data_IF_069166461719
#
_entry.id   IF_069166461719
#
_cell.length_a   1.000
_cell.length_b   1.000
_cell.length_c   1.000
_cell.angle_alpha   90.00
_cell.angle_beta   90.00
_cell.angle_gamma   90.00
#
_symmetry.space_group_name_H-M   'P 1'
#
loop_
_entity.id
_entity.type
_entity.pdbx_description
1 polymer ?
#
# COMPACT_ATOMS: atom_id res chain seq x y z
N UNK A 1 -1.15 -10.19 -9.23
CA UNK A 1 -1.75 -9.88 -7.84
C UNK A 1 -1.71 -11.39 -7.28
N UNK A 2 0.11 -12.17 -6.73
CA UNK A 2 0.20 -12.95 -6.68
C UNK A 2 -0.07 -13.20 -4.90
N UNK A 3 -0.81 -14.06 -5.07
CA UNK A 3 -1.20 -14.86 -3.17
C UNK A 3 -2.05 -13.71 -2.29
N UNK A 4 -2.38 -12.42 -3.21
CA UNK A 4 -2.99 -11.99 -2.63
C UNK A 4 -4.40 -12.22 -1.46
N UNK A 5 -5.24 -13.08 -2.36
CA UNK A 5 -6.56 -13.15 -2.21
C UNK A 5 -5.93 -14.83 -0.72
N UNK A 6 -4.83 -15.40 -1.07
CA UNK A 6 -4.51 -16.28 0.18
C UNK A 6 -4.41 -15.29 1.15
N UNK A 7 -2.85 -14.39 1.24
CA UNK A 7 -2.72 -13.85 2.50
C UNK A 7 -3.99 -13.13 3.01
N UNK A 8 -4.99 -12.65 2.22
CA UNK A 8 -6.31 -11.44 3.05
C UNK A 8 -6.99 -12.94 3.41
N UNK A 9 -6.78 -14.24 2.69
CA UNK A 9 -7.85 -15.59 3.77
C UNK A 9 -7.37 -15.45 5.15
N UNK A 10 -6.16 -15.59 5.15
CA UNK A 10 -5.19 -16.09 6.27
C UNK A 10 -5.29 -14.75 7.04
N UNK A 11 -5.07 -13.57 6.86
CA UNK A 11 -5.13 -12.43 7.60
C UNK A 11 -6.82 -12.33 7.89
N UNK A 12 -7.86 -12.68 7.61
CA UNK A 12 -9.63 -12.99 8.15
C UNK A 12 -9.80 -14.02 9.01
N UNK A 13 -8.76 -15.35 8.82
CA UNK A 13 -8.82 -16.51 9.70
C UNK A 13 -8.00 -15.87 10.90
N UNK A 14 -6.87 -15.58 11.43
CA UNK A 14 -5.40 -15.17 12.27
C UNK A 14 -5.28 -14.21 12.39
N UNK A 15 -5.66 -13.32 11.87
CA UNK A 15 -5.40 -11.75 12.31
C UNK A 15 -6.67 -10.64 13.00
N UNK A 16 -7.56 -11.00 12.37
CA UNK A 16 -9.20 -9.83 12.78
C UNK A 16 -9.86 -11.18 12.93
N UNK A 17 -10.09 -11.87 12.89
CA UNK A 17 -11.18 -13.31 13.53
C UNK A 17 -11.10 -13.14 15.47
N UNK A 18 -12.43 -13.14 15.47
CA UNK A 18 -12.60 -13.14 16.72
C UNK A 18 -11.39 -13.35 18.23
N UNK A 19 -10.83 -14.58 17.45
CA UNK A 19 -9.74 -15.26 18.43
C UNK A 19 -8.26 -14.53 17.49
N UNK A 20 -8.28 -13.97 16.54
CA UNK A 20 -7.42 -13.50 15.83
C UNK A 20 -6.19 -12.29 16.48
N UNK A 21 -4.97 -12.46 16.80
CA UNK A 21 -3.97 -11.38 17.07
C UNK A 21 -4.58 -9.97 17.19
N UNK A 22 -5.13 -9.21 16.52
CA UNK A 22 -5.42 -8.19 16.22
C UNK A 22 -6.62 -8.14 17.53
N UNK A 23 -7.20 -8.94 17.44
CA UNK A 23 -8.44 -9.21 18.49
C UNK A 23 -8.34 -8.89 19.90
N UNK A 24 -6.86 -10.05 19.98
CA UNK A 24 -6.43 -9.93 21.31
C UNK A 24 -5.58 -9.27 21.70
N UNK A 25 -4.80 -8.67 20.82
CA UNK A 25 -3.43 -8.09 21.33
C UNK A 25 -3.53 -6.44 21.17
N UNK A 26 -4.44 -5.99 20.83
CA UNK A 26 -4.78 -4.46 20.29
C UNK A 26 -5.91 -3.77 20.97
N UNK A 27 -5.71 -2.85 21.27
CA UNK A 27 -6.55 -1.43 21.98
C UNK A 27 -8.32 -1.85 21.20
N UNK A 28 -8.03 -1.65 19.47
CA UNK A 28 -8.93 -1.67 19.08
C UNK A 28 -10.01 -2.75 18.93
N UNK A 29 -9.78 -4.08 19.44
CA UNK A 29 -9.88 -5.40 19.26
C UNK A 29 -10.72 -5.76 18.02
N UNK A 30 -11.86 -6.47 18.31
CA UNK A 30 -12.49 -7.11 17.33
C UNK A 30 -13.60 -6.11 16.62
N UNK A 31 -14.30 -5.27 17.77
CA UNK A 31 -15.44 -4.41 17.47
C UNK A 31 -15.35 -3.05 16.78
N UNK A 32 -13.84 -2.79 17.79
CA UNK A 32 -13.26 -1.06 17.06
C UNK A 32 -12.40 -1.45 16.26
N UNK A 33 -12.02 -2.63 15.59
CA UNK A 33 -11.53 -2.93 14.20
C UNK A 33 -12.43 -2.66 13.04
N UNK A 34 -13.64 -3.68 13.37
CA UNK A 34 -14.79 -3.41 12.28
C UNK A 34 -15.09 -2.11 12.30
N UNK A 35 -15.22 -1.13 13.21
CA UNK A 35 -16.05 -0.01 12.83
C UNK A 35 -14.81 1.00 12.33
N UNK A 36 -13.53 0.82 12.77
CA UNK A 36 -12.69 1.45 11.85
C UNK A 36 -12.49 1.16 10.77
N UNK A 37 -12.60 0.27 10.21
CA UNK A 37 -12.65 -0.30 8.97
C UNK A 37 -14.40 0.34 7.82
N UNK A 38 -15.07 0.38 8.96
CA UNK A 38 -16.51 0.67 8.08
C UNK A 38 -16.41 2.51 8.16
N UNK A 39 -15.67 3.00 8.96
CA UNK A 39 -15.54 4.56 9.03
C UNK A 39 -14.86 4.83 7.60
N UNK A 40 -13.83 3.80 7.59
CA UNK A 40 -12.96 4.84 6.81
C UNK A 40 -13.25 4.29 4.94
N UNK A 41 -14.24 2.84 4.81
CA UNK A 41 -15.45 2.65 3.49
C UNK A 41 -15.41 3.89 3.26
N UNK A 42 -16.31 4.52 4.76
CA UNK A 42 -16.94 5.86 3.94
C UNK A 42 -16.48 6.84 3.47
N UNK A 43 -15.29 7.05 4.20
CA UNK A 43 -14.12 8.11 4.09
C UNK A 43 -13.28 7.97 2.45
N UNK A 44 -13.17 7.05 2.13
CA UNK A 44 -12.36 6.36 1.66
C UNK A 44 -12.41 6.84 -0.25
N UNK A 45 -11.58 7.79 -1.10
CA UNK A 45 -11.94 8.62 -1.91
C UNK A 45 -10.70 7.90 -3.15
N UNK A 46 -11.44 7.70 -4.32
CA UNK A 46 -10.23 7.50 -5.60
C UNK A 46 -8.90 8.19 -5.59
N UNK A 47 -9.29 9.46 -5.03
CA UNK A 47 -8.43 10.65 -5.07
C UNK A 47 -7.03 10.08 -4.57
N UNK A 48 -7.61 9.50 -3.30
CA UNK A 48 -6.63 8.97 -1.79
C UNK A 48 -5.53 7.56 -2.45
N UNK A 49 -6.35 7.17 -2.95
CA UNK A 49 -5.55 5.89 -3.71
C UNK A 49 -4.43 6.01 -4.69
N UNK A 50 -4.61 7.64 -5.89
CA UNK A 50 -3.85 8.16 -6.38
C UNK A 50 -2.66 8.96 -6.00
N UNK A 51 -1.52 8.02 -6.01
CA UNK A 51 -0.25 8.78 -4.95
C UNK A 51 -0.42 10.45 -5.38
N UNK A 52 -0.08 11.06 -6.50
CA UNK A 52 0.26 12.20 -7.14
C UNK A 52 -1.18 13.44 -6.42
N UNK A 53 -2.57 13.18 -6.68
CA UNK A 53 -3.51 13.46 -6.07
C UNK A 53 -3.66 13.30 -4.78
N UNK A 54 -3.39 11.82 -4.00
CA UNK A 54 -3.40 12.58 -2.74
C UNK A 54 -2.39 13.56 -1.89
N UNK A 55 -1.28 13.36 -2.83
CA UNK A 55 -0.10 13.93 -1.86
C UNK A 55 -0.35 15.69 -2.38
N UNK A 56 -1.10 15.98 -3.42
CA UNK A 56 -1.46 17.18 -4.04
C UNK A 56 -3.16 17.99 -2.69
N UNK A 57 -3.86 16.81 -2.78
CA UNK A 57 -5.10 16.92 -1.64
C UNK A 57 -4.57 17.35 0.04
N UNK A 58 -3.15 17.00 0.09
CA UNK A 58 -2.63 16.52 1.49
C UNK A 58 -1.95 17.90 1.81
N UNK A 59 -1.67 18.56 0.72
CA UNK A 59 -1.11 20.03 0.47
C UNK A 59 0.78 19.96 0.94
N UNK A 60 1.14 18.31 0.43
CA UNK A 60 2.52 18.14 1.04
C UNK A 60 3.60 18.14 -0.14
N UNK A 61 3.23 18.85 -1.40
CA UNK A 61 3.73 19.08 -2.23
C UNK A 61 5.38 19.18 -2.14
N UNK A 62 5.32 20.54 -1.42
CA UNK A 62 6.59 21.65 -0.84
C UNK A 62 7.01 20.82 0.24
N UNK A 63 6.70 20.03 0.95
CA UNK A 63 7.66 19.55 2.55
C UNK A 63 8.90 18.90 2.66
N UNK A 64 9.69 19.55 2.37
CA UNK A 64 11.30 19.36 2.37
C UNK A 64 11.48 18.02 3.08
N UNK A 65 12.09 16.56 2.60
CA UNK A 65 12.79 15.48 2.98
C UNK A 65 11.45 14.33 3.13
N UNK A 66 10.29 15.09 2.33
CA UNK A 66 9.24 13.86 2.66
C UNK A 66 9.70 12.76 1.69
N UNK A 67 10.49 11.85 1.91
CA UNK A 67 11.27 10.45 1.24
C UNK A 67 9.82 9.60 0.08
N UNK A 68 8.48 9.50 1.15
CA UNK A 68 7.49 8.69 0.91
C UNK A 68 7.10 9.23 -0.61
N UNK A 69 6.74 10.66 -1.01
CA UNK A 69 6.40 11.61 -1.61
C UNK A 69 7.54 11.49 -3.06
N UNK A 70 8.64 11.64 -2.80
CA UNK A 70 9.74 11.54 -3.04
C UNK A 70 9.62 10.75 -3.99
N UNK A 71 10.16 9.45 -3.81
CA UNK A 71 10.49 7.99 -4.16
C UNK A 71 9.09 7.21 -4.68
N UNK A 72 8.15 8.14 -4.01
CA UNK A 72 6.85 7.12 -4.35
C UNK A 72 6.19 7.97 -6.19
N UNK A 73 6.15 9.24 -6.32
CA UNK A 73 6.05 9.91 -7.39
C UNK A 73 7.14 9.09 -8.43
N UNK A 74 7.98 9.11 -8.18
CA UNK A 74 9.30 8.26 -9.22
C UNK A 74 8.83 6.94 -9.96
N UNK A 75 8.34 6.22 -8.22
CA UNK A 75 7.71 5.00 -8.83
C UNK A 75 6.37 4.98 -9.74
N UNK A 76 5.68 5.82 -9.24
CA UNK A 76 4.01 6.24 -9.66
C UNK A 76 4.38 7.01 -11.39
N UNK A 77 5.27 7.78 -11.28
CA UNK A 77 5.81 8.20 -12.56
C UNK A 77 6.13 6.80 -14.05
N UNK A 78 7.20 6.30 -13.29
CA UNK A 78 7.46 4.99 -14.07
C UNK A 78 6.30 3.87 -14.62
N UNK A 79 5.50 3.95 -13.45
CA UNK A 79 4.51 2.71 -13.55
C UNK A 79 3.35 3.35 -14.97
N UNK A 80 2.88 4.51 -14.91
CA UNK A 80 1.74 5.39 -15.21
C UNK A 80 2.43 5.46 -16.51
N UNK A 81 3.71 5.65 -17.33
CA UNK A 81 4.09 5.97 -18.68
C UNK A 81 4.36 4.24 -19.43
N UNK A 82 4.63 3.16 -18.25
CA UNK A 82 4.31 2.30 -18.64
C UNK A 82 3.00 1.41 -19.21
N UNK A 83 2.23 1.81 -17.96
CA UNK A 83 0.63 1.57 -18.54
C UNK A 83 0.29 2.48 -19.47
N UNK A 84 0.22 3.30 -19.84
CA UNK A 84 -0.09 4.13 -20.81
C UNK A 84 0.48 3.67 -21.66
N UNK A 85 1.81 3.40 -22.03
CA UNK A 85 2.12 2.59 -23.52
C UNK A 85 1.77 1.36 -23.72
N UNK A 86 1.06 0.72 -22.89
CA UNK A 86 0.68 -0.87 -23.07
C UNK A 86 -0.81 -0.58 -23.53
N UNK A 87 -1.14 0.25 -22.64
CA UNK A 87 -2.90 0.74 -23.11
C UNK A 87 -2.71 1.01 -24.73
N UNK A 88 -1.87 1.77 -25.15
CA UNK A 88 -1.92 2.70 -26.46
C UNK A 88 -1.59 1.44 -27.46
N UNK A 89 -1.24 -0.06 -27.23
CA UNK A 89 -0.91 -0.74 -27.75
C UNK A 89 -2.28 -1.75 -27.96
N UNK A 90 -3.05 -1.84 -27.49
CA UNK A 90 -4.38 -2.40 -27.02
C UNK A 90 -5.41 -1.71 -27.44
N UNK A 91 -5.74 -0.27 -27.12
CA UNK A 91 -6.82 1.25 -27.21
C UNK A 91 -5.90 1.85 -28.29
N UNK A 92 -6.27 2.07 -29.16
CA UNK A 92 -5.71 3.12 -29.89
C UNK A 92 -6.30 4.42 -29.72
N UNK A 93 -7.80 4.39 -29.66
CA UNK A 93 -8.69 5.16 -28.98
C UNK A 93 -9.52 5.01 -28.01
N UNK A 94 -9.83 6.02 -27.74
CA UNK A 94 -10.65 6.17 -26.45
C UNK A 94 -12.46 5.42 -26.77
N UNK A 95 -12.39 5.20 -28.64
CA UNK A 95 -13.65 4.41 -28.88
C UNK A 95 -13.12 3.03 -28.36
N UNK A 96 -12.33 2.71 -28.88
CA UNK A 96 -11.92 1.13 -28.06
C UNK A 96 -12.29 0.59 -26.74
N UNK A 97 -12.06 1.76 -25.87
CA UNK A 97 -12.17 1.46 -24.65
C UNK A 97 -13.39 1.29 -24.53
N UNK A 98 -14.44 2.66 -25.06
CA UNK A 98 -16.22 2.49 -24.66
C UNK A 98 -16.95 1.57 -25.06
N UNK A 99 -16.27 0.35 -26.59
CA UNK A 99 -17.18 -0.32 -26.88
C UNK A 99 -16.29 -2.14 -26.23
N UNK A 100 -15.24 -1.82 -25.25
CA UNK A 100 -15.04 -3.32 -24.68
C UNK A 100 -16.46 -3.26 -23.44
N UNK A 101 -17.27 -4.21 -23.61
CA UNK A 101 -18.04 -4.86 -22.66
C UNK A 101 -17.33 -5.45 -21.30
N UNK A 102 -16.10 -6.41 -21.51
CA UNK A 102 -15.30 -6.72 -21.01
C UNK A 102 -14.92 -5.77 -19.58
N UNK A 103 -14.26 -5.06 -20.30
CA UNK A 103 -13.32 -3.91 -19.67
C UNK A 103 -14.68 -2.87 -18.67
N UNK A 104 -15.58 -2.66 -19.20
CA UNK A 104 -16.68 -2.04 -18.55
C UNK A 104 -17.15 -2.62 -17.34
N UNK A 105 -17.39 -3.83 -17.67
CA UNK A 105 -17.77 -4.66 -16.65
C UNK A 105 -17.53 -5.24 -15.42
N UNK A 106 -15.56 -5.06 -15.89
CA UNK A 106 -14.84 -5.52 -14.81
C UNK A 106 -14.72 -3.78 -13.75
N UNK A 107 -14.79 -2.86 -14.53
CA UNK A 107 -14.91 -1.47 -13.33
C UNK A 107 -16.35 -1.58 -12.30
N UNK A 108 -17.21 -1.73 -13.02
CA UNK A 108 -18.60 -1.59 -12.87
C UNK A 108 -18.78 -2.93 -11.47
N UNK A 109 -18.21 -3.90 -11.56
CA UNK A 109 -18.08 -5.05 -10.81
C UNK A 109 -17.09 -4.37 -9.37
N UNK A 110 -15.90 -3.81 -9.47
CA UNK A 110 -15.02 -3.12 -8.86
C UNK A 110 -15.84 -2.06 -8.21
N UNK A 111 -16.58 -1.20 -8.82
CA UNK A 111 -17.75 -0.34 -8.15
C UNK A 111 -19.02 -0.59 -7.40
N UNK A 112 -19.41 -1.90 -7.89
CA UNK A 112 -20.39 -2.37 -7.03
C UNK A 112 -19.96 -2.97 -5.64
N UNK A 113 -18.98 -4.22 -6.48
CA UNK A 113 -19.17 -5.00 -5.08
C UNK A 113 -17.31 -4.58 -4.09
N UNK A 114 -16.77 -3.72 -4.69
CA UNK A 114 -15.81 -3.37 -4.09
C UNK A 114 -15.57 -1.74 -3.22
N UNK A 115 -16.59 -1.07 -3.64
CA UNK A 115 -16.92 0.37 -3.66
C UNK A 115 -18.30 0.39 -3.12
N UNK A 116 -18.82 -0.61 -2.83
CA UNK A 116 -20.52 -0.50 -2.68
C UNK A 116 -21.81 0.26 -3.22
N UNK A 117 -21.16 0.60 -4.60
CA UNK A 117 -21.82 1.69 -5.38
C UNK A 117 -22.39 2.95 -4.70
N UNK A 118 -21.16 3.27 -3.89
CA UNK A 118 -20.93 4.79 -2.79
C UNK A 118 -20.75 5.71 -4.46
N UNK A 119 -21.10 6.78 -5.16
CA UNK A 119 -20.36 7.53 -6.07
C UNK A 119 -19.92 8.47 -4.79
N UNK A 120 -19.82 8.84 -4.01
CA UNK A 120 -19.22 9.60 -3.28
C UNK A 120 -17.64 9.02 -2.66
N UNK A 121 -17.18 7.81 -2.94
CA UNK A 121 -15.92 7.67 -3.50
C UNK A 121 -15.36 8.17 -4.38
N UNK A 122 -16.04 8.88 -5.13
CA UNK A 122 -15.25 9.12 -6.66
C UNK A 122 -14.55 8.00 -7.57
N UNK A 123 -14.39 6.88 -7.01
CA UNK A 123 -13.91 5.84 -8.04
C UNK A 123 -15.07 5.87 -9.73
N UNK A 124 -14.45 5.49 -10.68
CA UNK A 124 -14.84 5.36 -12.03
C UNK A 124 -16.11 3.87 -12.08
N UNK A 125 -17.13 3.75 -12.53
CA UNK A 125 -18.23 3.10 -12.66
C UNK A 125 -18.19 2.62 -14.11
N UNK A 126 -17.43 3.02 -14.62
CA UNK A 126 -17.29 2.82 -16.40
C UNK A 126 -16.06 3.53 -17.04
N UNK A 127 -15.21 3.35 -17.85
CA UNK A 127 -14.36 4.22 -18.72
C UNK A 127 -14.73 4.95 -19.62
N UNK A 128 -14.15 5.77 -19.72
CA UNK A 128 -14.59 6.58 -21.49
C UNK A 128 -13.66 6.95 -22.12
N UNK A 129 -12.71 6.73 -21.72
CA UNK A 129 -10.92 7.22 -22.40
C UNK A 129 -9.82 6.15 -21.83
N UNK A 130 -8.57 6.06 -22.75
CA UNK A 130 -7.43 5.13 -22.29
C UNK A 130 -6.58 5.95 -21.18
N UNK A 131 -7.12 7.18 -21.25
CA UNK A 131 -6.16 8.03 -20.12
C UNK A 131 -6.88 7.84 -18.11
N UNK A 132 -8.54 7.45 -18.72
CA UNK A 132 -8.75 6.60 -16.96
C UNK A 132 -8.54 5.23 -17.13
N UNK A 133 -8.29 4.97 -17.82
CA UNK A 133 -8.12 3.03 -17.62
C UNK A 133 -6.49 3.07 -17.22
N UNK A 134 -6.16 4.31 -17.78
CA UNK A 134 -4.29 4.45 -17.49
C UNK A 134 -4.05 4.70 -16.30
N UNK A 135 -4.95 5.82 -15.74
CA UNK A 135 -4.84 6.09 -13.71
C UNK A 135 -5.42 5.44 -13.19
N UNK A 136 -6.31 4.32 -13.77
CA UNK A 136 -6.76 3.08 -12.84
C UNK A 136 -5.75 2.28 -12.79
N UNK A 137 -5.51 1.98 -14.02
CA UNK A 137 -4.30 0.18 -13.90
C UNK A 137 -3.24 0.47 -13.18
N UNK A 138 -2.62 2.18 -13.39
CA UNK A 138 -1.58 2.44 -12.72
C UNK A 138 -1.90 2.75 -10.86
N UNK A 139 -3.17 2.94 -10.50
CA UNK A 139 -3.34 2.90 -9.24
C UNK A 139 -3.55 1.73 -8.68
N UNK A 140 -4.12 0.10 -9.42
CA UNK A 140 -3.83 -0.94 -8.75
C UNK A 140 -2.58 -1.30 -8.72
N UNK A 141 -1.84 -1.35 -9.76
CA UNK A 141 -0.47 -2.05 -9.46
C UNK A 141 -0.04 -0.87 -8.33
N UNK A 142 -0.04 0.25 -8.34
CA UNK A 142 1.19 1.04 -7.00
C UNK A 142 0.42 0.80 -5.96
N UNK A 143 -1.17 0.52 -5.83
CA UNK A 143 -1.80 0.16 -4.59
C UNK A 143 -1.13 -1.45 -3.86
N UNK A 144 -1.04 -2.28 -5.22
CA UNK A 144 -0.43 -3.69 -4.73
C UNK A 144 1.08 -4.11 -5.17
N UNK A 145 1.84 -2.91 -4.75
CA UNK A 145 3.23 -3.23 -4.96
C UNK A 145 3.57 -2.11 -4.25
N UNK A 146 4.10 -0.85 -4.48
CA UNK A 146 4.71 0.33 -3.82
C UNK A 146 4.13 1.37 -2.76
N UNK A 147 2.40 1.24 -2.62
CA UNK A 147 2.01 1.69 -1.65
C UNK A 147 1.95 0.41 -0.40
N UNK A 148 1.35 -0.93 -0.40
CA UNK A 148 1.83 -2.08 0.35
C UNK A 148 3.09 -1.56 0.97
N UNK A 149 4.04 -1.84 0.20
CA UNK A 149 5.89 -1.86 0.59
C UNK A 149 5.83 -0.92 1.08
N UNK A 150 5.44 0.71 1.23
CA UNK A 150 6.11 1.70 1.73
C UNK A 150 5.20 1.26 3.26
N UNK A 151 4.38 0.69 3.24
CA UNK A 151 3.04 0.73 4.66
C UNK A 151 3.87 -0.45 5.57
N UNK A 152 4.57 -1.56 4.61
CA UNK A 152 4.43 -2.82 5.79
C UNK A 152 5.84 -3.26 5.96
N UNK A 153 7.07 -2.83 5.01
CA UNK A 153 7.95 -3.05 5.22
C UNK A 153 8.93 -2.07 6.39
N UNK A 154 8.40 -1.29 6.50
CA UNK A 154 8.92 -0.87 8.22
C UNK A 154 8.17 -0.85 9.61
N UNK A 155 7.39 -1.77 9.56
CA UNK A 155 6.25 -2.17 10.77
C UNK A 155 7.29 -2.47 11.71
N UNK A 156 8.32 -3.66 11.58
CA UNK A 156 9.32 -3.80 12.50
C UNK A 156 10.51 -2.87 12.62
N UNK A 157 11.15 -2.13 11.85
CA UNK A 157 11.91 -0.98 12.26
C UNK A 157 11.24 0.36 13.33
N UNK A 158 9.99 0.46 13.05
CA UNK A 158 9.44 1.40 13.75
C UNK A 158 8.38 0.67 15.30
N UNK A 159 8.12 -0.44 14.71
CA UNK A 159 7.07 -1.25 16.02
C UNK A 159 7.84 -2.20 16.46
N UNK A 160 9.18 -2.75 16.07
CA UNK A 160 10.05 -3.47 17.00
C UNK A 160 10.53 -2.64 18.42
N UNK A 161 10.34 -1.67 18.51
CA UNK A 161 10.77 -1.15 19.83
C UNK A 161 8.92 0.09 20.33
N UNK A 162 8.80 -1.35 21.42
CA UNK A 162 7.24 -1.16 21.46
C UNK A 162 6.62 0.45 22.05
N UNK A 163 7.42 1.30 23.21
CA UNK A 163 7.52 2.32 23.65
C UNK A 163 7.12 3.22 22.12
N UNK A 164 7.50 2.87 21.23
CA UNK A 164 7.54 3.92 19.74
C UNK A 164 6.29 3.72 19.11
N UNK A 165 5.52 2.75 18.91
CA UNK A 165 4.27 2.27 18.57
C UNK A 165 3.59 1.22 19.44
N UNK A 166 2.93 1.35 20.74
CA UNK A 166 2.29 0.71 21.14
C UNK A 166 0.96 -0.06 20.51
N UNK A 167 0.82 -1.02 20.86
CA UNK A 167 -0.74 -1.80 20.32
C UNK A 167 -1.77 -1.87 20.94
N UNK A 168 -1.33 -1.49 22.68
CA UNK A 168 -2.59 -0.56 23.26
C UNK A 168 -1.92 -0.47 24.60
N UNK A 169 -2.96 0.29 25.14
CA UNK A 169 -2.83 1.47 26.53
C UNK A 169 -3.22 0.52 27.45
N UNK A 170 -2.97 -0.04 28.71
CA UNK A 170 -3.96 0.03 29.45
C UNK A 170 -4.28 0.70 30.34
N UNK A 171 -3.83 2.26 30.68
CA UNK A 171 -4.80 3.05 31.18
C UNK A 171 -5.14 4.50 30.06
N UNK A 172 -6.34 5.53 30.44
CA UNK A 172 -6.96 6.17 29.50
C UNK A 172 -5.89 7.61 29.90
N UNK A 173 -6.22 8.33 28.85
CA UNK A 173 -5.35 9.65 28.60
C UNK A 173 -5.12 10.58 29.88
N UNK A 174 -3.80 11.05 30.28
CA UNK A 174 -3.61 11.90 31.36
C UNK A 174 -4.54 13.00 31.89
N UNK A 175 -5.48 13.02 32.54
CA UNK A 175 -6.01 14.71 33.08
C UNK A 175 -5.55 15.53 33.52
N UNK A 176 -4.28 15.68 33.72
CA UNK A 176 -3.42 16.63 34.36
C UNK A 176 -2.22 16.65 34.04
N UNK A 177 -1.10 17.71 33.95
CA UNK A 177 0.11 17.76 34.15
C UNK A 177 0.84 17.09 34.98
N UNK A 178 0.24 17.29 36.32
CA UNK A 178 0.52 17.07 37.22
C UNK A 178 0.66 15.53 37.62
N UNK A 179 1.55 15.29 38.79
CA UNK A 179 1.99 13.83 38.88
C UNK A 179 2.35 12.85 38.31
N UNK A 180 2.46 12.89 36.88
CA UNK A 180 2.99 11.83 36.22
C UNK A 180 4.25 11.12 36.64
N UNK A 181 4.26 9.45 36.79
CA UNK A 181 5.76 9.46 36.90
C UNK A 181 6.09 8.44 35.89
N UNK A 182 7.42 7.72 35.97
CA UNK A 182 8.18 7.37 35.09
C UNK A 182 7.20 5.55 35.31
N UNK A 183 6.74 5.46 37.13
CA UNK A 183 5.86 4.04 36.70
C UNK A 183 4.38 4.26 36.56
N UNK A 184 3.83 5.58 36.26
CA UNK A 184 2.41 5.24 35.63
C UNK A 184 2.63 5.10 33.99
N UNK A 185 4.26 5.59 32.90
CA UNK A 185 4.37 5.63 31.60
C UNK A 185 4.04 3.71 31.69
N UNK A 186 4.91 3.17 32.44
CA UNK A 186 5.53 1.63 32.47
C UNK A 186 4.08 1.01 32.69
N UNK A 187 3.27 1.40 33.48
CA UNK A 187 1.79 0.73 33.70
C UNK A 187 0.88 1.16 32.75
N UNK A 188 1.13 2.03 31.88
CA UNK A 188 0.51 2.82 30.93
C UNK A 188 0.29 1.82 29.55
N UNK A 189 1.82 1.21 29.43
CA UNK A 189 2.43 0.45 28.23
C UNK A 189 1.72 -0.94 28.42
N UNK A 190 1.44 -1.55 27.69
CA UNK A 190 0.95 -3.10 27.24
C UNK A 190 1.98 -3.84 28.31
N UNK A 191 1.22 -4.94 28.72
CA UNK A 191 1.80 -6.44 29.43
C UNK A 191 2.90 -6.60 28.07
N UNK A 192 3.38 -7.61 28.92
CA UNK A 192 4.23 -8.60 28.28
C UNK A 192 4.34 -9.30 27.43
N UNK A 193 3.03 -10.34 27.66
CA UNK A 193 2.31 -10.73 26.42
C UNK A 193 1.89 -10.12 25.29
N UNK A 194 1.29 -9.00 25.64
CA UNK A 194 1.19 -8.05 24.45
C UNK A 194 1.56 -7.42 23.82
N UNK A 195 2.74 -7.59 23.86
CA UNK A 195 3.57 -6.40 23.38
C UNK A 195 4.51 -7.51 22.45
N UNK A 196 4.71 -8.60 23.41
CA UNK A 196 5.37 -9.66 22.48
C UNK A 196 4.59 -10.01 21.28
N UNK A 197 3.31 -10.59 21.30
CA UNK A 197 2.42 -10.15 19.62
C UNK A 197 2.45 -9.33 19.19
N UNK A 198 2.38 -7.69 19.53
CA UNK A 198 2.51 -6.87 19.01
C UNK A 198 3.91 -6.78 18.11
N UNK A 199 5.14 -6.95 18.49
CA UNK A 199 6.58 -7.11 17.74
C UNK A 199 6.54 -8.49 17.07
N UNK A 200 5.99 -9.47 17.55
CA UNK A 200 5.85 -10.83 16.49
C UNK A 200 5.69 -10.59 15.11
N UNK A 201 4.08 -9.72 15.52
CA UNK A 201 3.40 -9.59 14.26
C UNK A 201 4.03 -8.34 13.20
N UNK A 202 4.61 -7.49 13.71
CA UNK A 202 5.85 -6.46 12.82
C UNK A 202 6.24 -7.08 12.30
N UNK A 203 7.42 -7.63 12.93
CA UNK A 203 8.15 -8.95 12.48
C UNK A 203 7.82 -9.82 11.54
N UNK A 204 6.93 -10.58 11.35
CA UNK A 204 6.19 -11.76 10.71
C UNK A 204 6.08 -10.37 9.27
N UNK A 205 5.00 -9.39 9.27
CA UNK A 205 4.48 -8.56 8.42
C UNK A 205 5.43 -8.01 7.84
N UNK A 206 6.78 -7.78 8.17
CA UNK A 206 7.82 -6.90 7.55
C UNK A 206 9.08 -8.29 6.83
N UNK A 207 8.60 -9.42 6.76
CA UNK A 207 9.92 -10.45 6.24
C UNK A 207 9.60 -10.58 4.79
N UNK A 208 10.68 -10.58 3.89
CA UNK A 208 10.56 -10.89 2.67
C UNK A 208 10.25 -12.58 3.11
N UNK A 209 8.73 -12.98 1.90
CA UNK A 209 9.03 -14.24 1.20
C UNK A 209 10.52 -15.53 0.64
N UNK A 210 10.45 -16.31 0.81
CA UNK A 210 11.53 -17.26 0.09
C UNK A 210 11.25 -17.17 -1.71
N UNK A 211 10.19 -16.83 -1.63
CA UNK A 211 9.91 -16.56 -3.03
C UNK A 211 9.45 -15.12 -3.43
N UNK A 212 10.03 -14.02 -3.06
CA UNK A 212 9.66 -12.31 -3.05
C UNK A 212 10.54 -12.49 -4.81
N UNK A 213 9.28 -11.99 -4.87
CA UNK A 213 9.75 -11.03 -6.55
C UNK A 213 9.57 -9.58 -6.49
N UNK A 214 10.90 -8.89 -6.88
CA UNK A 214 10.84 -7.22 -6.95
C UNK A 214 9.84 -6.79 -8.13
N UNK A 215 9.53 -5.85 -7.88
CA UNK A 215 8.95 -5.22 -8.97
C UNK A 215 8.83 -5.12 -9.83
N UNK A 216 8.44 -5.74 -11.15
CA UNK A 216 8.74 -5.62 -12.86
C UNK A 216 9.66 -6.97 -12.92
N UNK A 217 9.74 -7.66 -12.07
CA UNK A 217 10.99 -8.76 -12.33
C UNK A 217 9.87 -10.22 -12.33
N UNK A 218 8.51 -10.31 -12.42
CA UNK A 218 7.93 -11.71 -12.19
C UNK A 218 8.24 -12.44 -13.76
N UNK A 219 8.43 -13.60 -13.50
CA UNK A 219 9.02 -14.59 -14.75
C UNK A 219 7.67 -15.22 -15.79
N UNK A 220 6.33 -15.14 -15.21
CA UNK A 220 5.46 -15.43 -16.32
C UNK A 220 5.42 -14.67 -16.92
N UNK A 221 4.87 -14.96 -17.95
CA UNK A 221 5.14 -14.33 -19.62
C UNK A 221 3.01 -14.18 -20.21
N UNK A 222 2.94 -13.63 -19.48
CA UNK A 222 1.69 -13.31 -19.84
C UNK A 222 1.46 -12.57 -21.67
N UNK A 223 2.22 -11.50 -21.48
CA UNK A 223 2.25 -10.81 -22.71
C UNK A 223 3.05 -11.68 -23.85
N UNK A 224 3.11 -11.32 -25.16
CA UNK A 224 3.97 -12.16 -26.29
C UNK A 224 4.31 -11.68 -27.54
N UNK A 225 3.54 -10.20 -27.48
CA UNK A 225 3.45 -9.01 -28.18
C UNK A 225 5.28 -8.59 -28.07
N UNK A 226 6.12 -8.54 -29.20
CA UNK A 226 7.33 -7.77 -29.20
C UNK A 226 7.45 -6.22 -28.46
N UNK A 227 6.18 -5.42 -28.81
CA UNK A 227 6.11 -4.01 -28.38
C UNK A 227 6.08 -3.92 -26.95
N UNK A 228 4.87 -5.01 -26.41
CA UNK A 228 4.60 -5.18 -24.80
C UNK A 228 6.07 -5.38 -23.86
N UNK A 229 6.22 -6.08 -24.78
CA UNK A 229 8.03 -6.90 -24.35
C UNK A 229 8.96 -5.96 -24.14
N UNK A 230 8.70 -5.02 -25.04
CA UNK A 230 10.05 -3.69 -24.85
C UNK A 230 9.14 -2.83 -23.99
N UNK A 231 8.73 -2.91 -24.09
CA UNK A 231 7.96 -1.75 -22.77
C UNK A 231 8.34 -2.66 -21.20
N UNK A 232 8.20 -3.68 -21.12
CA UNK A 232 7.93 -4.29 -19.85
C UNK A 232 10.22 -4.10 -19.79
N UNK A 233 10.99 -4.35 -20.95
CA UNK A 233 12.40 -3.87 -20.34
C UNK A 233 12.46 -2.53 -19.95
N UNK A 234 11.90 -1.52 -20.71
CA UNK A 234 12.27 -0.45 -20.44
C UNK A 234 11.40 -0.12 -19.03
N UNK A 235 10.31 -0.44 -18.55
CA UNK A 235 10.21 -0.12 -16.99
C UNK A 235 11.00 -0.79 -16.08
N UNK A 236 11.47 -2.05 -16.91
CA UNK A 236 12.88 -2.71 -15.76
C UNK A 236 14.33 -2.23 -15.24
N UNK A 237 14.33 -1.04 -16.35
CA UNK A 237 15.28 -0.21 -16.32
C UNK A 237 15.35 1.42 -16.11
N UNK A 238 13.85 1.72 -15.88
CA UNK A 238 13.81 2.87 -15.32
C UNK A 238 13.50 2.76 -13.53
N UNK A 239 12.79 1.15 -12.95
CA UNK A 239 13.09 1.23 -11.95
C UNK A 239 14.54 0.56 -11.43
N UNK A 240 15.26 0.65 -12.04
CA UNK A 240 16.86 -0.18 -11.79
C UNK A 240 17.15 1.79 -11.45
N UNK A 241 17.30 2.47 -12.45
CA UNK A 241 17.58 3.93 -12.39
C UNK A 241 16.86 4.71 -10.72
N UNK A 242 15.47 4.20 -10.88
CA UNK A 242 14.94 4.81 -9.89
C UNK A 242 16.20 4.22 -8.12
N UNK A 243 15.71 2.93 -8.14
CA UNK A 243 16.58 2.54 -7.25
C UNK A 243 18.14 2.93 -6.82
N UNK A 244 19.37 2.95 -8.39
CA UNK A 244 20.21 3.53 -8.10
C UNK A 244 19.96 5.22 -7.62
N UNK A 245 19.20 5.57 -7.64
CA UNK A 245 19.26 7.35 -7.37
C UNK A 245 18.40 6.95 -5.65
N UNK A 246 17.49 6.05 -5.09
CA UNK A 246 17.45 6.36 -3.96
C UNK A 246 18.42 5.86 -3.28
N UNK A 247 19.47 4.63 -3.82
CA UNK A 247 20.52 4.55 -2.90
C UNK A 247 21.57 5.50 -2.92
N UNK A 248 21.81 5.96 -3.61
CA UNK A 248 22.34 7.40 -3.93
C UNK A 248 22.13 8.45 -2.79
N UNK A 249 21.13 8.63 -2.65
CA UNK A 249 20.18 9.55 -2.11
C UNK A 249 20.69 8.94 -0.40
N UNK A 250 20.52 8.05 0.04
CA UNK A 250 20.14 7.52 0.95
C UNK A 250 22.23 7.27 1.86
N UNK A 251 22.98 7.05 0.46
CA UNK A 251 24.53 6.85 1.32
C UNK A 251 24.86 7.26 2.88
N UNK A 252 24.48 8.70 2.25
CA UNK A 252 25.32 9.49 4.23
C UNK A 252 24.03 9.87 4.82
N UNK A 253 23.02 9.44 4.71
CA UNK A 253 21.88 9.51 6.22
C UNK A 253 22.03 8.30 7.31
N UNK A 254 21.63 8.96 8.27
CA UNK A 254 21.68 8.34 9.35
C UNK A 254 20.59 7.53 9.64
N UNK A 255 19.36 7.90 8.96
CA UNK A 255 18.11 6.95 8.84
C UNK A 255 17.96 6.96 7.54
N UNK A 256 18.39 6.07 6.73
CA UNK A 256 17.81 5.72 4.89
C UNK A 256 16.75 5.58 4.76
N UNK A 257 15.73 6.17 3.90
CA UNK A 257 14.34 5.49 3.62
C UNK A 257 14.52 4.66 2.50
N UNK A 258 14.16 3.44 2.85
CA UNK A 258 14.38 2.34 1.51
C UNK A 258 13.23 1.56 1.32
N UNK A 259 12.03 1.80 1.62
CA UNK A 259 10.24 1.05 1.79
C UNK A 259 10.61 1.06 0.01
N UNK A 260 10.65 2.51 -0.52
CA UNK A 260 10.27 2.33 -1.80
C UNK A 260 11.39 2.30 -2.93
N UNK A 261 12.25 1.56 -2.62
CA UNK A 261 13.59 1.21 -3.74
C UNK A 261 12.40 -0.36 -4.44
N UNK A 262 12.92 0.00 -5.76
CA UNK A 262 12.06 -0.65 -6.45
C UNK A 262 12.91 -2.56 -6.24
N UNK A 263 13.83 -2.49 -6.11
CA UNK A 263 14.30 -3.58 -5.27
C UNK A 263 13.92 -4.05 -3.90
N UNK A 264 13.36 -3.77 -3.14
CA UNK A 264 12.41 -3.78 -1.93
C UNK A 264 10.99 -3.60 -2.09
N UNK A 265 10.29 -3.28 -3.13
CA UNK A 265 8.90 -3.34 -3.65
C UNK A 265 8.58 -4.77 -3.88
N UNK A 266 7.48 -5.29 -3.62
CA UNK A 266 7.13 -6.89 -3.99
C UNK A 266 6.04 -6.54 -5.09
N UNK A 267 6.23 -7.52 -6.05
CA UNK A 267 4.95 -7.49 -7.07
C UNK A 267 3.53 -7.32 -6.84
N UNK A 268 3.44 -7.52 -5.93
CA UNK A 268 1.82 -8.25 -5.19
C UNK A 268 2.03 -8.02 -3.59
N UNK A 269 0.94 -7.75 -3.02
CA UNK A 269 0.43 -7.93 -1.49
C UNK A 269 0.46 -9.72 -1.76
N UNK A 270 1.61 -10.20 -0.66
CA UNK A 270 2.36 -12.01 -0.45
C UNK A 270 1.96 -12.10 0.99
N UNK A 271 2.03 -11.32 1.91
CA UNK A 271 2.32 -10.82 3.14
C UNK A 271 1.22 -9.80 4.35
#
# INVERSE_FOLDING_TARGET
>A
MRFTLYANTLGREKLISEKGAISMYTSTGSTGMVEVMRRAMHALKYSSLCLPDDISERGLDKVPKYYYRDDGLLVWGALSKYVEAVIAVFYPSDMDVLVDEELQHWISDIYKHGFLEKASTGIPNSFKSTKEVTKFITMVIFTMTAQHSALNNGNFDFGGWLPNSPNSLQSGAPQSKDDITEADLLNTLPDINTSVWGMAGAWITSKKGADFVSLGQHSEKYFSEPEVLSLTDKLKEELKEISEKIKERNKEKKRPYTYLDPEKIENSITI
#
